data_IF_911197076126
#
_entry.id   IF_911197076126
#
_cell.length_a   1.000
_cell.length_b   1.000
_cell.length_c   1.000
_cell.angle_alpha   90.00
_cell.angle_beta   90.00
_cell.angle_gamma   90.00
#
_symmetry.space_group_name_H-M   'P 1'
#
loop_
_entity.id
_entity.type
_entity.pdbx_description
1 polymer ?
#
# COMPACT_ATOMS: atom_id res chain seq x y z
N UNK A 1 33.68 5.12 3.89
CA UNK A 1 34.29 3.74 4.51
C UNK A 1 33.69 3.53 6.24
N UNK A 2 32.84 4.15 6.64
CA UNK A 2 32.50 3.79 8.11
C UNK A 2 30.89 3.15 8.49
N UNK A 3 30.85 3.22 7.19
CA UNK A 3 28.72 2.77 7.28
C UNK A 3 29.45 0.82 7.36
N UNK A 4 29.81 0.45 6.97
CA UNK A 4 30.38 -0.63 6.65
C UNK A 4 30.75 -1.65 7.38
N UNK A 5 31.62 -1.10 8.17
CA UNK A 5 32.32 -2.00 9.62
C UNK A 5 31.41 -2.65 10.57
N UNK A 6 30.51 -1.72 11.09
CA UNK A 6 29.46 -2.00 11.93
C UNK A 6 28.43 -3.31 11.45
N UNK A 7 28.31 -4.31 10.74
CA UNK A 7 27.07 -4.68 10.68
C UNK A 7 27.65 -6.20 11.23
N UNK A 8 28.97 -6.22 11.89
CA UNK A 8 29.30 -8.30 11.91
C UNK A 8 29.23 -8.42 13.62
N UNK A 9 28.26 -7.54 14.37
CA UNK A 9 27.72 -7.96 15.39
C UNK A 9 26.27 -8.62 15.73
N UNK A 10 25.93 -9.58 15.84
CA UNK A 10 24.89 -10.04 16.25
C UNK A 10 24.05 -10.67 15.42
N UNK A 11 23.77 -11.66 14.52
CA UNK A 11 22.50 -12.57 14.69
C UNK A 11 21.05 -11.91 13.77
N UNK A 12 21.26 -10.67 13.57
CA UNK A 12 20.06 -10.28 12.76
C UNK A 12 20.32 -10.55 11.20
N UNK A 13 19.33 -11.21 10.64
CA UNK A 13 19.35 -11.24 9.60
C UNK A 13 18.51 -10.25 8.49
N UNK A 14 19.46 -8.76 8.60
CA UNK A 14 19.45 -7.93 7.92
C UNK A 14 18.82 -7.79 6.43
N UNK A 15 17.38 -8.07 6.01
CA UNK A 15 17.21 -7.81 4.58
C UNK A 15 17.87 -7.14 3.83
N UNK A 16 18.21 -7.75 2.30
CA UNK A 16 18.98 -6.47 1.42
C UNK A 16 18.43 -5.32 1.32
N UNK A 17 16.57 -5.36 1.47
CA UNK A 17 15.78 -4.84 1.36
C UNK A 17 16.22 -2.97 2.66
N UNK A 18 16.25 -3.53 3.64
CA UNK A 18 16.65 -2.46 4.87
C UNK A 18 18.00 -2.30 4.61
N UNK A 19 19.05 -2.94 4.18
CA UNK A 19 19.96 -2.44 3.65
C UNK A 19 20.22 -1.45 2.71
N UNK A 20 19.04 -1.59 1.92
CA UNK A 20 19.44 -0.50 0.22
C UNK A 20 18.66 0.72 1.28
N UNK A 21 17.81 0.73 2.00
CA UNK A 21 16.95 1.68 2.63
C UNK A 21 17.82 2.75 3.46
N UNK A 22 18.59 1.90 4.56
CA UNK A 22 19.34 2.34 4.96
C UNK A 22 20.96 3.32 4.44
N UNK A 23 20.99 2.71 3.20
CA UNK A 23 21.58 3.87 2.32
C UNK A 23 21.55 4.54 1.51
N UNK A 24 20.24 4.92 2.15
CA UNK A 24 19.22 6.44 1.61
C UNK A 24 18.69 5.80 -0.35
N UNK A 25 19.04 4.71 -0.73
CA UNK A 25 18.46 4.78 -2.37
C UNK A 25 16.79 4.67 -2.65
N UNK A 26 15.96 5.95 -1.82
CA UNK A 26 14.93 5.58 -2.27
C UNK A 26 14.47 7.67 -2.37
N UNK A 27 15.39 8.17 -2.33
CA UNK A 27 15.51 9.76 -3.06
C UNK A 27 16.01 9.25 -4.05
N UNK A 28 17.17 9.20 -4.37
CA UNK A 28 17.97 9.19 -5.84
C UNK A 28 16.90 8.19 -6.62
N UNK A 29 16.32 7.27 -5.93
CA UNK A 29 15.34 6.54 -7.39
C UNK A 29 14.39 6.82 -7.58
N UNK A 30 13.67 7.57 -6.75
CA UNK A 30 12.34 8.93 -6.81
C UNK A 30 12.34 10.05 -8.04
N UNK A 31 14.14 10.64 -7.75
CA UNK A 31 14.26 11.29 -8.52
C UNK A 31 15.22 10.71 -9.65
N UNK A 32 15.30 9.87 -10.15
CA UNK A 32 15.94 8.98 -11.00
C UNK A 32 14.54 8.96 -12.80
N UNK A 33 13.55 8.41 -11.22
CA UNK A 33 11.91 8.41 -12.21
C UNK A 33 11.37 9.86 -12.29
N UNK A 34 11.54 10.72 -11.86
CA UNK A 34 10.91 12.59 -12.13
C UNK A 34 12.01 13.08 -13.35
N UNK A 35 12.90 12.53 -13.19
CA UNK A 35 13.96 13.82 -14.27
C UNK A 35 13.93 12.82 -15.80
N UNK A 36 13.36 11.34 -16.24
CA UNK A 36 13.57 11.05 -16.94
C UNK A 36 12.18 10.48 -17.70
N UNK A 37 10.74 11.02 -17.63
CA UNK A 37 9.42 10.61 -17.76
C UNK A 37 9.91 9.60 -19.06
N UNK A 38 10.10 10.35 -20.20
CA UNK A 38 10.29 9.58 -21.04
C UNK A 38 10.82 8.41 -21.73
N UNK A 39 11.68 7.88 -20.76
CA UNK A 39 12.20 6.99 -20.89
C UNK A 39 11.75 5.81 -20.04
N UNK A 40 10.76 5.47 -21.12
CA UNK A 40 10.20 3.62 -20.74
C UNK A 40 10.13 2.64 -20.09
N UNK A 41 11.85 2.54 -20.59
CA UNK A 41 12.64 1.38 -20.04
C UNK A 41 13.29 1.37 -18.22
N UNK A 42 13.43 2.50 -17.89
CA UNK A 42 13.87 3.21 -17.12
C UNK A 42 12.49 3.30 -15.79
N UNK A 43 11.59 3.70 -16.53
CA UNK A 43 9.83 3.98 -15.42
C UNK A 43 9.96 2.17 -15.24
N UNK A 44 10.54 1.85 -16.07
CA UNK A 44 9.93 -0.03 -15.86
C UNK A 44 10.41 -0.24 -14.71
N UNK A 45 11.80 -0.16 -14.71
CA UNK A 45 12.66 -0.60 -13.60
C UNK A 45 12.32 -0.14 -12.78
N UNK A 46 12.17 1.52 -12.59
CA UNK A 46 12.61 1.61 -11.42
C UNK A 46 10.69 1.62 -11.03
N UNK A 47 10.17 1.47 -11.36
CA UNK A 47 8.51 1.41 -10.93
C UNK A 47 8.72 -0.67 -9.99
N UNK A 48 9.29 -1.27 -10.89
CA UNK A 48 9.29 -2.18 -10.60
C UNK A 48 10.99 -2.39 -9.12
N UNK A 49 11.40 -1.73 -9.28
CA UNK A 49 12.06 -1.55 -7.86
C UNK A 49 11.48 -0.75 -6.59
N UNK A 50 10.57 0.07 -6.90
CA UNK A 50 9.81 0.92 -5.94
C UNK A 50 8.75 -0.21 -5.02
N UNK A 51 8.20 -0.82 -6.06
CA UNK A 51 7.39 -2.06 -5.69
C UNK A 51 8.28 -3.05 -4.15
N UNK A 52 9.32 -3.77 -4.65
CA UNK A 52 10.25 -4.40 -4.24
C UNK A 52 10.82 -3.37 -2.57
N UNK A 53 11.01 -2.51 -2.94
CA UNK A 53 11.40 -1.69 -1.69
C UNK A 53 10.34 -1.32 -0.48
N UNK A 54 9.21 -1.52 -1.68
CA UNK A 54 8.07 -1.34 -0.03
C UNK A 54 6.73 -2.54 0.09
N UNK A 55 7.85 -3.77 -0.97
CA UNK A 55 6.82 -4.57 -0.26
C UNK A 55 6.44 -5.71 1.20
N UNK A 56 8.20 -5.46 1.93
CA UNK A 56 8.11 -5.58 3.09
C UNK A 56 8.04 -6.86 3.51
N UNK A 57 9.04 -7.70 2.49
CA UNK A 57 9.26 -9.39 2.81
C UNK A 57 10.05 -9.36 4.11
N UNK A 58 9.09 -9.86 5.47
CA UNK A 58 9.93 -10.85 6.80
C UNK A 58 9.56 -11.92 5.72
N UNK A 59 10.75 -12.65 5.62
CA UNK A 59 11.51 -13.88 4.79
C UNK A 59 11.21 -14.61 6.33
N UNK A 60 9.69 -15.23 6.01
CA UNK A 60 9.65 -16.42 6.93
C UNK A 60 9.97 -18.02 6.00
N UNK A 61 11.40 -17.78 6.26
CA UNK A 61 11.79 -19.32 5.95
C UNK A 61 11.52 -20.37 7.19
N UNK A 62 10.72 -20.90 6.42
CA UNK A 62 10.87 -22.48 6.64
C UNK A 62 9.70 -22.93 5.67
N UNK A 63 10.54 -23.70 4.62
CA UNK A 63 10.11 -24.72 3.65
C UNK A 63 10.63 -26.30 4.08
N UNK A 64 9.89 -27.39 4.62
CA UNK A 64 9.95 -28.19 3.45
C UNK A 64 8.60 -28.94 3.59
N UNK A 65 8.14 -29.02 2.20
CA UNK A 65 6.97 -30.07 1.99
C UNK A 65 6.06 -29.72 0.85
N UNK A 66 6.29 -30.05 -0.20
CA UNK A 66 4.52 -31.07 -1.17
C UNK A 66 3.63 -31.24 -0.51
N UNK A 67 2.44 -29.95 -0.66
CA UNK A 67 1.52 -30.58 -1.59
C UNK A 67 -0.21 -30.00 -1.33
N UNK A 68 -0.44 -30.23 -2.12
CA UNK A 68 -2.17 -29.43 -2.67
C UNK A 68 -3.08 -29.21 -1.28
N UNK A 69 -3.46 -28.43 -1.54
CA UNK A 69 -5.43 -28.02 -1.05
C UNK A 69 -5.40 -27.00 -0.08
N UNK A 70 -6.53 -25.86 -0.32
CA UNK A 70 -7.39 -25.77 0.38
C UNK A 70 -7.35 -24.96 1.52
N UNK A 71 -8.01 -23.80 1.48
CA UNK A 71 -8.59 -22.74 2.30
C UNK A 71 -8.61 -22.41 3.86
N UNK A 72 -8.53 -21.77 4.28
CA UNK A 72 -8.67 -21.13 5.54
C UNK A 72 -7.35 -21.06 6.63
N UNK A 73 -6.73 -19.42 6.89
CA UNK A 73 -6.43 -19.45 8.00
C UNK A 73 -6.64 -17.99 8.41
N UNK A 74 -7.39 -17.46 8.60
CA UNK A 74 -7.98 -16.49 9.39
C UNK A 74 -7.25 -16.66 10.90
N UNK A 75 -6.66 -15.55 11.94
CA UNK A 75 -6.07 -15.64 12.40
C UNK A 75 -4.87 -15.16 12.84
N UNK A 76 -4.41 -13.89 12.74
CA UNK A 76 -3.43 -13.06 12.49
C UNK A 76 -3.28 -12.80 14.51
N UNK A 77 -2.64 -13.83 15.68
CA UNK A 77 -2.36 -13.96 16.70
C UNK A 77 -0.91 -13.90 16.61
N UNK A 78 0.00 -12.89 16.55
CA UNK A 78 0.97 -12.68 17.92
C UNK A 78 1.49 -11.21 17.76
N UNK A 79 1.55 -10.32 18.68
CA UNK A 79 2.34 -9.26 19.04
C UNK A 79 4.41 -9.70 19.09
N UNK A 80 4.91 -9.45 18.56
CA UNK A 80 5.99 -9.43 18.80
C UNK A 80 7.11 -8.39 18.83
N UNK A 81 6.96 -7.91 19.60
CA UNK A 81 7.85 -6.32 19.72
C UNK A 81 9.45 -6.52 19.43
N UNK A 82 9.68 -5.73 18.10
CA UNK A 82 11.20 -5.83 17.28
C UNK A 82 11.18 -4.14 17.12
N UNK A 83 11.20 -3.29 18.15
CA UNK A 83 12.01 -2.04 17.57
C UNK A 83 13.43 -2.19 17.02
N UNK A 84 13.04 -2.72 16.01
CA UNK A 84 14.51 -2.99 15.07
C UNK A 84 14.73 -1.38 14.16
N UNK A 85 15.20 -0.40 14.49
CA UNK A 85 15.45 0.51 13.24
C UNK A 85 15.49 0.94 11.62
N UNK A 86 14.13 0.48 11.58
CA UNK A 86 13.81 0.19 10.04
C UNK A 86 13.48 1.55 9.45
N UNK A 87 14.86 2.61 8.68
CA UNK A 87 13.71 3.76 8.19
C UNK A 87 12.19 3.30 7.38
N UNK A 88 11.25 4.04 8.36
CA UNK A 88 9.73 4.12 7.67
C UNK A 88 10.13 4.84 6.72
N UNK A 89 9.25 3.86 5.71
CA UNK A 89 9.29 4.81 4.61
C UNK A 89 8.23 6.07 4.59
N UNK A 90 9.00 7.28 4.27
CA UNK A 90 8.32 8.17 4.64
C UNK A 90 7.12 8.42 3.13
N UNK A 91 6.04 7.86 3.22
CA UNK A 91 5.30 7.70 1.63
C UNK A 91 4.76 9.56 1.09
N UNK A 92 4.99 10.11 2.36
CA UNK A 92 4.47 11.79 1.59
C UNK A 92 5.95 12.00 0.31
N UNK A 93 7.00 11.46 0.36
CA UNK A 93 7.85 11.87 -0.54
C UNK A 93 7.73 10.43 -2.24
N UNK A 94 7.09 9.71 -1.54
CA UNK A 94 6.82 8.89 -2.57
C UNK A 94 5.52 9.60 -3.50
N UNK A 95 4.59 9.95 -3.22
CA UNK A 95 3.30 10.66 -3.24
C UNK A 95 3.36 10.89 -4.82
N UNK A 96 3.94 11.76 -5.28
CA UNK A 96 4.17 12.51 -6.06
C UNK A 96 4.45 12.04 -7.53
N UNK A 97 5.58 10.90 -7.00
CA UNK A 97 6.09 10.22 -8.06
C UNK A 97 4.74 9.00 -8.65
N UNK A 98 3.89 8.40 -7.47
CA UNK A 98 3.34 7.33 -7.65
C UNK A 98 2.15 7.92 -8.51
N UNK A 99 1.68 9.65 -8.46
CA UNK A 99 0.79 10.07 -9.01
C UNK A 99 1.04 9.97 -10.13
N UNK A 100 2.30 10.45 -10.74
CA UNK A 100 2.15 10.56 -12.02
C UNK A 100 2.76 9.35 -12.61
N UNK A 101 3.36 8.41 -12.25
CA UNK A 101 3.26 6.50 -13.05
C UNK A 101 1.87 6.41 -12.85
N UNK A 102 0.63 6.04 -11.98
CA UNK A 102 -0.65 5.81 -12.15
C UNK A 102 -1.44 6.61 -13.41
N UNK A 103 -0.68 7.96 -13.88
CA UNK A 103 -1.63 8.19 -14.93
C UNK A 103 -0.37 7.85 -16.40
N UNK A 104 0.65 7.32 -16.50
CA UNK A 104 1.28 6.59 -17.53
C UNK A 104 0.05 5.43 -18.38
N UNK A 105 0.54 5.17 -19.71
CA UNK A 105 -0.23 4.37 -20.49
C UNK A 105 0.20 2.88 -20.15
N UNK A 106 1.32 2.80 -20.09
CA UNK A 106 2.24 1.57 -19.49
C UNK A 106 1.49 0.82 -18.82
N UNK A 107 1.14 -0.87 -19.22
CA UNK A 107 0.67 -1.49 -18.68
C UNK A 107 1.62 -2.07 -17.02
N UNK A 108 2.97 -2.01 -17.69
CA UNK A 108 4.35 -2.93 -17.07
C UNK A 108 4.00 -1.85 -15.51
N UNK A 109 4.58 -0.05 -16.16
CA UNK A 109 4.51 0.76 -15.10
C UNK A 109 2.75 0.80 -14.18
N UNK A 110 1.68 0.75 -14.75
CA UNK A 110 0.71 0.83 -13.80
C UNK A 110 0.27 -0.60 -13.07
N UNK A 111 1.27 -1.72 -13.26
CA UNK A 111 1.22 -2.60 -12.63
C UNK A 111 2.00 -2.54 -11.55
N UNK A 112 3.21 -2.43 -11.91
CA UNK A 112 4.24 -1.93 -10.56
C UNK A 112 3.43 -1.25 -9.42
N UNK A 113 2.92 -0.06 -10.17
CA UNK A 113 2.61 1.10 -9.10
C UNK A 113 1.48 1.04 -8.51
N UNK A 114 0.55 -0.05 -9.07
CA UNK A 114 -0.45 -0.76 -8.33
C UNK A 114 -0.20 -1.06 -7.19
N UNK A 115 0.54 -2.29 -7.25
CA UNK A 115 1.24 -3.28 -6.48
C UNK A 115 1.98 -2.46 -5.00
N UNK A 116 2.83 -0.89 -5.77
CA UNK A 116 3.65 -0.29 -4.67
C UNK A 116 2.33 0.13 -3.77
N UNK A 117 1.47 0.60 -4.52
CA UNK A 117 0.47 1.15 -3.73
C UNK A 117 -0.56 0.61 -2.88
N UNK A 118 -0.75 -1.25 -3.39
CA UNK A 118 -1.44 -1.95 -2.61
C UNK A 118 -0.57 -2.23 -1.09
N UNK A 119 0.64 -2.44 -1.05
CA UNK A 119 1.61 -2.81 0.23
C UNK A 119 1.64 -1.31 0.82
N UNK A 120 1.58 -0.29 0.17
CA UNK A 120 1.42 0.73 1.63
C UNK A 120 -0.02 0.64 2.29
N UNK A 121 -0.66 0.10 1.28
CA UNK A 121 -2.01 0.37 2.13
C UNK A 121 -2.02 -0.91 2.62
N UNK A 122 -1.29 -1.93 2.74
CA UNK A 122 -1.04 -2.69 3.95
C UNK A 122 -0.46 -2.43 5.21
N UNK A 123 -0.01 -1.59 5.37
CA UNK A 123 0.62 -0.87 6.13
C UNK A 123 -0.11 0.35 7.74
N UNK A 124 0.32 0.83 7.96
CA UNK A 124 -0.22 1.64 9.27
C UNK A 124 -1.31 2.34 8.30
N UNK A 125 -2.42 2.93 9.24
CA UNK A 125 -3.48 3.76 8.70
C UNK A 125 -3.11 5.15 7.89
N UNK A 126 -1.97 5.72 8.52
CA UNK A 126 -1.62 6.92 8.19
C UNK A 126 -0.75 7.03 6.86
N UNK A 127 -0.60 5.44 6.28
CA UNK A 127 -0.32 5.51 4.60
C UNK A 127 -1.70 5.21 4.12
N UNK A 128 -2.80 4.98 4.05
CA UNK A 128 -4.09 4.39 3.65
C UNK A 128 -4.61 6.23 3.45
N UNK A 129 -4.39 6.91 4.87
CA UNK A 129 -4.87 8.23 4.91
C UNK A 129 -3.93 9.28 3.74
N UNK A 130 -3.05 8.65 3.64
CA UNK A 130 -1.90 9.74 2.90
C UNK A 130 -2.10 9.21 1.12
N UNK A 131 -2.39 8.12 1.38
CA UNK A 131 -2.94 7.63 -0.34
C UNK A 131 -4.52 8.06 -0.81
N UNK A 132 -5.25 8.12 0.36
CA UNK A 132 -6.79 8.36 -0.08
C UNK A 132 -7.10 10.37 0.41
N UNK A 133 -6.07 11.28 1.04
CA UNK A 133 -6.42 12.43 1.41
C UNK A 133 -5.17 13.24 0.61
N UNK A 134 -4.73 12.66 -0.37
CA UNK A 134 -3.10 13.25 -0.98
C UNK A 134 -4.07 14.24 -2.09
N UNK A 135 -3.19 15.75 -1.97
CA UNK A 135 -3.82 16.46 -2.87
C UNK A 135 -3.78 16.74 -4.00
N UNK A 136 -4.63 16.79 -5.11
CA UNK A 136 -4.58 16.24 -6.74
C UNK A 136 -4.08 17.44 -6.63
N UNK A 137 -3.70 18.22 -8.18
CA UNK A 137 -3.22 19.54 -9.14
C UNK A 137 -4.98 19.92 -8.94
N UNK A 138 -5.37 19.28 -9.41
CA UNK A 138 -6.61 19.77 -9.59
C UNK A 138 -8.17 19.80 -8.69
N UNK A 139 -7.41 19.82 -7.35
CA UNK A 139 -7.91 19.60 -5.84
C UNK A 139 -9.22 18.65 -5.87
N UNK A 140 -9.20 17.54 -6.73
CA UNK A 140 -10.24 16.36 -6.88
C UNK A 140 -10.46 15.95 -5.19
N UNK A 141 -11.14 15.76 -4.58
CA UNK A 141 -11.20 14.56 -3.43
C UNK A 141 -11.31 13.31 -3.76
N UNK A 142 -10.34 12.53 -2.61
CA UNK A 142 -10.53 11.13 -2.80
C UNK A 142 -8.90 10.42 -3.29
N UNK A 143 -8.18 11.80 -3.67
CA UNK A 143 -6.27 11.75 -3.36
C UNK A 143 -6.56 10.60 -4.74
N UNK A 144 -5.67 9.39 -4.25
CA UNK A 144 -5.16 8.29 -5.75
C UNK A 144 -6.96 7.48 -6.09
N UNK A 145 -7.21 7.55 -5.02
CA UNK A 145 -8.66 6.42 -5.17
C UNK A 145 -9.72 6.70 -6.56
N UNK A 146 -9.67 8.45 -7.45
CA UNK A 146 -10.27 8.03 -8.51
C UNK A 146 -9.73 7.10 -9.35
N UNK A 147 -8.66 7.19 -9.89
CA UNK A 147 -7.82 6.81 -10.85
C UNK A 147 -7.72 5.03 -10.45
N UNK A 148 -7.39 4.90 -9.02
CA UNK A 148 -7.41 3.03 -9.09
C UNK A 148 -8.99 3.10 -9.25
N UNK A 149 -9.58 3.72 -9.23
CA UNK A 149 -11.30 2.99 -9.06
C UNK A 149 -11.39 2.85 -11.03
N UNK A 150 -10.75 3.87 -11.72
CA UNK A 150 -11.05 3.81 -13.32
C UNK A 150 -9.96 2.46 -13.87
N UNK A 151 -8.73 2.12 -13.10
CA UNK A 151 -8.00 0.75 -13.88
C UNK A 151 -8.48 -0.61 -13.29
N UNK A 152 -10.09 -0.03 -12.10
CA UNK A 152 -10.31 -1.85 -12.28
C UNK A 152 -11.23 -2.14 -13.27
N UNK A 153 -11.36 -1.37 -14.25
CA UNK A 153 -11.69 -2.03 -16.06
C UNK A 153 -11.00 -2.09 -16.72
N UNK A 154 -9.67 -2.13 -16.36
CA UNK A 154 -8.15 -2.02 -17.32
C UNK A 154 -8.41 -3.04 -18.10
N UNK A 155 -7.49 -3.42 -19.40
CA UNK A 155 -7.76 -4.25 -20.33
C UNK A 155 -6.75 -5.80 -19.71
N UNK A 156 -5.51 -5.72 -18.87
CA UNK A 156 -5.17 -6.04 -18.53
C UNK A 156 -5.32 -6.26 -16.97
N UNK A 157 -4.93 -8.07 -16.51
CA UNK A 157 -5.79 -7.75 -15.38
C UNK A 157 -4.41 -7.49 -14.40
N UNK A 158 -2.92 -7.92 -14.82
CA UNK A 158 -1.96 -7.41 -14.09
C UNK A 158 -2.50 -6.35 -13.72
N UNK A 159 -3.09 -5.09 -14.54
CA UNK A 159 -3.29 -4.19 -13.32
C UNK A 159 -4.53 -3.92 -12.79
N UNK A 160 -5.58 -4.66 -13.01
CA UNK A 160 -6.56 -4.70 -12.22
C UNK A 160 -6.45 -5.36 -10.93
N UNK A 161 -5.81 -6.40 -10.96
CA UNK A 161 -5.74 -7.22 -9.35
C UNK A 161 -5.21 -6.45 -8.22
N UNK A 162 -3.75 -5.87 -8.83
CA UNK A 162 -2.95 -4.98 -7.90
C UNK A 162 -4.34 -3.46 -7.56
N UNK A 163 -4.82 -2.82 -8.49
CA UNK A 163 -5.41 -2.14 -8.26
C UNK A 163 -6.66 -2.49 -7.18
N UNK A 164 -7.42 -3.58 -7.54
CA UNK A 164 -8.50 -3.96 -6.84
C UNK A 164 -8.14 -4.02 -5.17
N UNK A 165 -6.86 -5.00 -5.21
CA UNK A 165 -6.54 -5.00 -3.95
C UNK A 165 -6.21 -4.14 -3.15
N UNK A 166 -5.66 -2.68 -3.96
CA UNK A 166 -5.40 -1.79 -2.84
C UNK A 166 -6.35 -0.53 -2.84
N UNK A 167 -8.15 -0.83 -3.41
CA UNK A 167 -9.27 -0.58 -3.08
C UNK A 167 -9.45 -1.14 -1.74
N UNK A 168 -9.48 -2.60 -2.17
CA UNK A 168 -9.74 -3.43 -1.08
C UNK A 168 -9.22 -3.52 0.43
N UNK A 169 -8.10 -2.88 0.56
CA UNK A 169 -6.86 -2.50 1.72
C UNK A 169 -7.60 -1.17 1.93
N UNK A 170 -7.71 0.29 1.66
CA UNK A 170 -8.36 0.91 1.75
C UNK A 170 -10.19 0.61 2.83
N UNK A 171 -10.35 -0.42 1.90
CA UNK A 171 -11.89 -0.12 2.88
C UNK A 171 -12.06 -1.19 3.66
N UNK A 172 -10.21 -2.08 4.03
CA UNK A 172 -10.52 -2.65 4.73
C UNK A 172 -10.06 -2.22 5.80
N UNK A 173 -9.71 -1.23 5.79
CA UNK A 173 -9.11 -0.12 7.23
C UNK A 173 -9.69 0.01 8.36
N UNK A 174 -9.57 -0.75 9.55
CA UNK A 174 -10.22 -0.95 10.85
C UNK A 174 -10.20 0.23 11.61
N UNK A 175 -11.58 1.33 11.56
CA UNK A 175 -11.28 2.28 12.81
C UNK A 175 -10.71 1.88 13.81
N UNK A 176 -9.75 2.08 14.27
CA UNK A 176 -8.80 2.52 15.61
C UNK A 176 -10.05 2.75 16.19
N UNK A 177 -10.59 1.78 17.06
CA UNK A 177 -11.05 2.69 18.75
C UNK A 177 -10.18 2.00 19.68
N UNK A 178 -8.50 3.28 19.96
CA UNK A 178 -7.82 3.47 20.73
C UNK A 178 -8.50 3.51 22.01
N UNK A 179 -9.75 2.68 22.38
CA UNK A 179 -10.77 2.20 23.27
C UNK A 179 -9.53 2.31 24.86
N UNK A 180 -8.66 3.04 25.08
CA UNK A 180 -8.40 3.15 26.46
C UNK A 180 -9.64 3.47 26.99
N UNK A 181 -10.69 2.75 27.15
CA UNK A 181 -11.83 2.90 28.50
C UNK A 181 -11.05 2.52 29.63
N UNK A 182 -10.28 3.03 30.38
CA UNK A 182 -9.83 3.28 31.72
C UNK A 182 -10.99 4.28 32.33
N UNK A 183 -11.52 3.87 32.82
CA UNK A 183 -12.73 4.71 33.51
C UNK A 183 -12.24 5.48 34.94
N UNK A 184 -12.46 6.76 34.63
CA UNK A 184 -12.28 7.48 35.35
C UNK A 184 -12.69 9.04 34.67
N UNK A 185 -13.37 9.77 35.61
CA UNK A 185 -13.91 11.04 35.31
C UNK A 185 -13.24 12.17 35.42
N UNK A 186 -12.97 13.05 34.66
CA UNK A 186 -12.16 14.27 34.75
C UNK A 186 -12.06 15.16 34.05
N UNK A 187 -12.75 16.45 33.88
CA UNK A 187 -12.61 17.19 33.10
C UNK A 187 -11.40 17.95 32.58
N UNK A 188 -10.88 17.68 31.97
CA UNK A 188 -9.56 18.56 31.32
C UNK A 188 -9.72 18.87 29.40
N UNK A 189 -9.71 20.08 29.36
CA UNK A 189 -9.65 20.68 28.25
C UNK A 189 -8.46 20.55 28.16
N UNK A 190 -7.58 19.87 26.55
CA UNK A 190 -6.27 20.04 26.27
C UNK A 190 -6.82 20.51 24.56
N UNK A 191 -6.47 21.41 24.21
CA UNK A 191 -6.63 21.61 22.93
C UNK A 191 -5.00 21.13 22.36
N UNK A 192 -4.89 19.71 21.65
CA UNK A 192 -4.14 20.14 20.80
C UNK A 192 -4.68 19.43 19.34
N UNK A 193 -5.56 20.08 18.96
CA UNK A 193 -5.70 20.05 17.63
C UNK A 193 -5.27 18.96 16.68
N UNK A 194 -4.97 17.67 16.37
CA UNK A 194 -5.65 17.42 14.98
C UNK A 194 -6.52 16.18 15.10
N UNK A 195 -7.25 16.38 14.13
CA UNK A 195 -8.83 15.40 14.03
C UNK A 195 -8.19 14.37 13.80
N UNK A 196 -8.01 13.04 14.03
CA UNK A 196 -7.43 11.60 13.93
C UNK A 196 -8.25 11.35 12.53
N UNK A 197 -6.92 10.96 11.87
CA UNK A 197 -7.43 10.61 10.05
C UNK A 197 -8.73 10.08 9.63
N UNK A 198 -9.70 10.49 9.13
CA UNK A 198 -11.07 9.77 8.93
C UNK A 198 -10.63 8.09 9.07
N UNK A 199 -11.49 7.70 9.89
CA UNK A 199 -11.00 6.62 10.09
C UNK A 199 -12.13 5.29 9.13
N UNK A 200 -12.73 6.18 8.16
CA UNK A 200 -13.55 4.82 7.66
C UNK A 200 -13.49 5.74 6.01
N UNK A 201 -13.11 5.20 5.29
CA UNK A 201 -12.95 5.38 3.48
C UNK A 201 -14.08 5.00 2.46
N UNK A 202 -15.01 4.67 2.71
CA UNK A 202 -15.95 3.62 2.68
C UNK A 202 -16.56 4.70 1.52
N UNK A 203 -17.08 5.77 2.07
CA UNK A 203 -17.82 7.11 1.43
C UNK A 203 -17.02 7.76 -0.26
N UNK A 204 -15.71 7.38 0.71
CA UNK A 204 -15.06 8.22 -0.81
C UNK A 204 -15.00 7.37 -2.09
N UNK A 205 -15.09 6.04 -1.49
CA UNK A 205 -14.95 4.98 -2.28
C UNK A 205 -16.20 4.84 -3.20
N UNK A 206 -17.61 4.74 -2.91
CA UNK A 206 -18.00 4.90 -3.51
C UNK A 206 -19.01 6.22 -4.27
N UNK A 207 -17.74 7.53 -3.78
CA UNK A 207 -18.45 8.56 -4.68
C UNK A 207 -17.28 8.62 -5.96
N UNK A 208 -16.04 7.85 -5.28
CA UNK A 208 -15.24 7.63 -6.86
C UNK A 208 -15.69 6.69 -7.85
N UNK A 209 -17.00 5.87 -7.57
CA UNK A 209 -18.09 5.20 -8.99
C UNK A 209 -17.39 3.89 -8.50
N UNK A 210 -16.68 3.35 -7.46
CA UNK A 210 -16.46 1.88 -7.49
C UNK A 210 -17.53 0.64 -7.53
N UNK A 211 -18.93 0.74 -7.30
CA UNK A 211 -19.79 -0.50 -7.41
C UNK A 211 -19.93 -0.48 -8.81
N UNK A 212 -20.40 0.07 -9.51
CA UNK A 212 -20.29 -0.23 -10.96
C UNK A 212 -19.40 -0.80 -11.85
N UNK A 213 -18.35 -0.58 -11.64
CA UNK A 213 -16.85 -1.70 -11.80
C UNK A 213 -16.25 -3.19 -10.37
N UNK A 214 -16.54 -2.95 -9.70
CA UNK A 214 -16.98 -4.24 -8.66
C UNK A 214 -17.98 -5.22 -9.17
N UNK A 215 -19.25 -4.94 -9.71
CA UNK A 215 -20.20 -5.36 -10.26
C UNK A 215 -19.71 -6.60 -11.94
N UNK A 216 -19.07 -5.65 -12.43
CA UNK A 216 -18.26 -6.06 -13.40
C UNK A 216 -17.21 -7.45 -13.39
N UNK A 217 -16.62 -6.96 -12.19
CA UNK A 217 -15.06 -8.15 -11.43
C UNK A 217 -15.69 -9.44 -11.26
N UNK A 218 -16.99 -9.28 -10.27
CA UNK A 218 -17.52 -10.24 -9.98
C UNK A 218 -17.66 -11.02 -10.97
N UNK A 219 -18.21 -10.69 -11.98
CA UNK A 219 -18.18 -11.58 -13.53
C UNK A 219 -17.40 -12.39 -14.16
N UNK A 220 -15.70 -11.42 -13.51
CA UNK A 220 -14.31 -11.63 -14.62
C UNK A 220 -14.44 -13.09 -15.09
N UNK A 221 -13.53 -13.31 -16.21
CA UNK A 221 -12.92 -14.46 -16.55
C UNK A 221 -12.20 -14.94 -15.28
N UNK A 222 -11.16 -14.57 -14.54
CA UNK A 222 -10.45 -14.74 -13.54
C UNK A 222 -10.66 -14.82 -12.21
N UNK A 223 -10.94 -16.13 -11.74
CA UNK A 223 -11.03 -16.76 -10.24
C UNK A 223 -10.58 -15.47 -9.38
N UNK A 224 -9.36 -15.32 -9.31
CA UNK A 224 -8.70 -14.61 -7.86
C UNK A 224 -9.15 -12.85 -8.08
N UNK A 225 -9.50 -12.63 -9.65
CA UNK A 225 -10.48 -11.23 -9.10
C UNK A 225 -11.85 -11.16 -9.01
N UNK A 226 -12.41 -12.36 -9.44
CA UNK A 226 -13.76 -12.85 -8.26
C UNK A 226 -13.91 -12.65 -7.09
N UNK A 227 -12.58 -13.49 -6.43
CA UNK A 227 -12.84 -13.54 -4.88
C UNK A 227 -12.16 -12.18 -4.29
N UNK A 228 -11.45 -11.64 -5.15
CA UNK A 228 -11.05 -10.19 -4.56
C UNK A 228 -12.05 -9.08 -4.46
N UNK A 229 -12.61 -9.03 -5.86
CA UNK A 229 -13.97 -8.38 -6.18
C UNK A 229 -15.19 -8.57 -4.69
N UNK A 230 -15.56 -9.70 -4.66
CA UNK A 230 -16.20 -10.26 -3.91
C UNK A 230 -16.10 -10.15 -2.09
N UNK A 231 -14.85 -9.98 -1.44
CA UNK A 231 -14.58 -9.61 -0.39
C UNK A 231 -14.16 -8.11 -0.37
N UNK A 232 -13.59 -7.25 -1.46
CA UNK A 232 -13.74 -5.92 -1.36
C UNK A 232 -15.54 -5.24 -0.97
N UNK A 233 -16.05 -6.16 -1.81
CA UNK A 233 -17.98 -5.78 -1.69
C UNK A 233 -18.66 -6.52 -0.34
N UNK A 234 -18.09 -6.92 0.36
CA UNK A 234 -18.16 -7.25 1.57
C UNK A 234 -17.79 -6.07 2.69
N UNK A 235 -16.80 -5.77 2.20
CA UNK A 235 -16.02 -4.72 3.53
C UNK A 235 -16.31 -3.32 2.92
N UNK A 236 -17.64 -2.93 1.80
CA UNK A 236 -18.06 -2.06 1.32
C UNK A 236 -19.45 -2.13 1.93
N UNK A 237 -20.11 -3.33 2.49
CA UNK A 237 -21.76 -3.39 2.76
C UNK A 237 -22.03 -3.54 4.43
#
# INVERSE_FOLDING_TARGET
>A
DSIINNINDKGSNVSARDVLLAAGVMSPLLQCLDSSPQNLSLQRIGSWALSNLVEGRVQHQNKPGSSKDASNKLGSMNCGNHHSGNEEIKIQSLLPTLRRLLYLADAEVLSYTCWTLSHLCDGPSSHIAAVVTSPDLNQVPGGLVPRLVELLVHQSWRVTKPALRTIGNIVCAECGEDGNNNSAGGEHLDISDSPAPPTDYTEVILDCGAVPRLKQLISHGNREIQKEACWTLSNIA
#
